data_IF_977082670851
#
_entry.id   IF_977082670851
#
_cell.length_a   1.000
_cell.length_b   1.000
_cell.length_c   1.000
_cell.angle_alpha   90.00
_cell.angle_beta   90.00
_cell.angle_gamma   90.00
#
_symmetry.space_group_name_H-M   'P 1'
#
loop_
_entity.id
_entity.type
_entity.pdbx_description
1 polymer ?
#
# COMPACT_ATOMS: atom_id res chain seq x y z
N UNK A 1 12.29 7.53 15.99
CA UNK A 1 13.14 8.09 14.92
C UNK A 1 12.31 8.75 13.66
N UNK A 2 11.57 9.91 14.70
CA UNK A 2 10.37 10.44 13.93
C UNK A 2 10.66 12.43 14.17
N UNK A 3 11.61 12.57 13.70
CA UNK A 3 11.96 14.35 14.05
C UNK A 3 11.22 15.33 12.64
N UNK A 4 10.80 16.74 12.92
CA UNK A 4 10.80 17.46 12.28
C UNK A 4 10.92 17.60 10.94
N UNK A 5 12.47 17.33 10.84
CA UNK A 5 12.98 17.61 9.35
C UNK A 5 14.05 16.39 9.41
N UNK A 6 14.01 15.28 8.67
CA UNK A 6 13.95 14.42 7.84
C UNK A 6 14.72 14.95 6.64
N UNK A 7 15.70 14.93 6.08
CA UNK A 7 16.17 15.40 4.40
C UNK A 7 15.55 14.29 3.94
N UNK A 8 14.30 14.58 2.86
CA UNK A 8 13.81 13.77 1.87
C UNK A 8 14.99 13.46 0.63
N UNK A 9 15.76 12.37 0.45
CA UNK A 9 16.88 12.16 -0.47
C UNK A 9 16.15 12.48 -1.96
N UNK A 10 16.45 13.10 -2.56
CA UNK A 10 15.90 13.26 -4.66
C UNK A 10 16.57 12.29 -4.97
N UNK A 11 16.26 11.05 -5.52
CA UNK A 11 16.88 10.73 -6.38
C UNK A 11 16.62 10.73 -7.37
N UNK A 12 17.56 10.54 -9.14
CA UNK A 12 16.75 10.67 -10.40
C UNK A 12 17.23 9.63 -11.06
N UNK A 13 16.43 9.40 -11.67
CA UNK A 13 16.02 8.36 -12.40
C UNK A 13 15.68 8.30 -13.30
N UNK A 14 16.07 7.97 -14.65
CA UNK A 14 15.61 7.93 -16.56
C UNK A 14 14.46 6.79 -16.92
N UNK A 15 14.14 6.30 -16.31
CA UNK A 15 13.56 5.11 -16.94
C UNK A 15 12.11 4.27 -16.17
N UNK A 16 11.32 4.53 -16.05
CA UNK A 16 10.06 3.49 -15.22
C UNK A 16 10.61 2.61 -14.55
N UNK A 17 11.55 1.69 -15.36
CA UNK A 17 11.65 0.10 -15.21
C UNK A 17 12.65 0.74 -13.76
N UNK A 18 13.51 1.27 -14.34
CA UNK A 18 14.59 1.64 -12.96
C UNK A 18 14.08 1.58 -12.14
N UNK A 19 13.05 3.30 -11.84
CA UNK A 19 12.51 3.69 -10.38
C UNK A 19 11.93 2.59 -10.05
N UNK A 20 11.29 1.66 -10.63
CA UNK A 20 10.11 0.33 -9.88
C UNK A 20 11.10 -0.84 -9.51
N UNK A 21 12.16 -0.97 -9.95
CA UNK A 21 13.20 -1.96 -9.54
C UNK A 21 13.91 -1.36 -8.40
N UNK A 22 14.20 -0.05 -8.29
CA UNK A 22 14.87 0.86 -7.31
C UNK A 22 14.06 0.91 -5.93
N UNK A 23 12.60 1.15 -6.13
CA UNK A 23 11.63 1.67 -5.13
C UNK A 23 11.16 0.27 -4.63
N UNK A 24 10.74 -0.83 -4.81
CA UNK A 24 10.20 -2.08 -4.75
C UNK A 24 11.71 -3.23 -4.20
N UNK A 25 13.05 -2.64 -4.56
CA UNK A 25 13.78 -3.69 -3.95
C UNK A 25 14.28 -3.36 -2.71
N UNK A 26 13.39 -2.39 -1.99
CA UNK A 26 13.43 -2.04 -0.83
C UNK A 26 12.37 -3.35 -0.13
N UNK A 27 12.65 -3.64 1.32
CA UNK A 27 11.93 -4.92 2.19
C UNK A 27 10.36 -4.33 2.97
N UNK A 28 10.55 -2.93 2.79
CA UNK A 28 9.31 -2.58 3.17
C UNK A 28 8.38 -2.30 1.93
N UNK A 29 7.08 -2.38 2.51
CA UNK A 29 6.34 -1.43 1.43
C UNK A 29 4.84 -1.57 1.86
N UNK A 30 4.79 0.01 2.68
CA UNK A 30 3.15 0.56 3.09
C UNK A 30 2.95 1.21 2.53
N UNK A 31 3.32 2.37 1.66
CA UNK A 31 2.73 3.52 1.36
C UNK A 31 3.36 4.40 0.24
N UNK A 32 3.04 4.42 -0.99
CA UNK A 32 3.94 5.07 -1.54
C UNK A 32 2.67 6.46 -2.19
N UNK A 33 3.68 7.37 -3.16
CA UNK A 33 2.82 8.30 -3.96
C UNK A 33 3.26 8.46 -5.76
N UNK A 34 2.43 8.36 -6.66
CA UNK A 34 2.98 8.96 -7.49
C UNK A 34 2.49 9.97 -8.56
N UNK A 35 3.07 11.09 -8.78
CA UNK A 35 2.90 11.97 -9.43
C UNK A 35 2.66 12.18 -11.15
N UNK A 36 1.52 11.82 -12.05
CA UNK A 36 1.27 11.90 -13.12
C UNK A 36 0.24 12.38 -13.89
N UNK A 37 0.78 12.96 -15.02
CA UNK A 37 -0.75 13.55 -15.46
C UNK A 37 -1.20 12.64 -16.67
N UNK A 38 -0.53 11.38 -17.36
CA UNK A 38 -1.31 10.52 -17.63
C UNK A 38 -1.85 9.39 -17.07
N UNK A 39 -3.42 9.12 -17.27
CA UNK A 39 -3.90 8.01 -16.49
C UNK A 39 -3.52 6.44 -17.09
N UNK A 40 -3.28 6.31 -18.48
CA UNK A 40 -2.73 4.96 -18.51
C UNK A 40 -1.01 4.90 -18.17
N UNK A 41 -0.45 6.07 -17.72
CA UNK A 41 1.01 5.96 -16.72
C UNK A 41 0.85 5.42 -15.62
N UNK A 42 -0.03 6.58 -14.98
CA UNK A 42 -0.49 5.97 -13.51
C UNK A 42 -1.03 4.76 -13.29
N UNK A 43 -1.67 4.23 -13.77
CA UNK A 43 -2.13 2.96 -13.67
C UNK A 43 -1.48 1.46 -14.07
N UNK A 44 -0.42 1.80 -14.70
CA UNK A 44 0.78 1.28 -15.18
C UNK A 44 1.64 0.99 -13.52
N UNK A 45 2.50 2.02 -13.21
CA UNK A 45 3.00 2.46 -12.34
C UNK A 45 2.27 1.99 -11.03
N UNK A 46 1.36 2.18 -10.31
CA UNK A 46 0.33 2.01 -9.58
C UNK A 46 0.28 0.23 -9.16
N UNK A 47 -0.04 -0.30 -10.03
CA UNK A 47 0.00 -1.75 -10.30
C UNK A 47 1.02 -2.45 -10.28
N UNK A 48 2.56 -1.80 -10.16
CA UNK A 48 3.60 -2.45 -10.32
C UNK A 48 3.97 -2.20 -8.99
N UNK A 49 4.11 -1.63 -8.34
CA UNK A 49 4.47 -1.04 -7.41
C UNK A 49 3.94 -2.11 -5.79
N UNK A 50 4.94 -2.56 -5.70
CA UNK A 50 4.93 -3.58 -4.41
C UNK A 50 4.41 -3.06 -2.84
N UNK A 51 3.07 -2.14 -2.52
CA UNK A 51 3.03 -1.41 -1.62
C UNK A 51 1.52 -1.92 -1.56
N UNK A 52 1.21 -1.54 -0.13
CA UNK A 52 -0.06 -1.56 0.33
C UNK A 52 -1.30 -0.36 0.36
N UNK A 53 -0.85 0.64 0.44
CA UNK A 53 -1.08 1.61 -0.15
C UNK A 53 -0.62 2.90 -1.16
N UNK A 54 -1.57 3.31 -2.67
CA UNK A 54 -0.75 4.14 -2.85
C UNK A 54 -1.86 5.50 -3.58
N UNK A 55 -0.52 6.53 -3.56
CA UNK A 55 -1.57 8.20 -3.75
C UNK A 55 -1.49 8.40 -5.21
N UNK A 56 -2.51 8.88 -5.63
CA UNK A 56 -2.36 8.87 -7.07
C UNK A 56 -2.05 10.98 -7.19
N UNK A 57 -1.66 11.40 -7.41
CA UNK A 57 -1.18 12.78 -7.79
C UNK A 57 -1.77 13.62 -5.97
N UNK A 58 -1.58 13.01 -5.45
CA UNK A 58 -1.73 13.36 -3.57
C UNK A 58 -0.35 12.52 -2.62
N UNK A 59 -0.40 13.17 -1.82
CA UNK A 59 0.24 12.75 -0.44
C UNK A 59 -0.12 12.22 0.36
N UNK A 60 -1.55 12.77 0.55
CA UNK A 60 -2.62 12.12 1.80
C UNK A 60 -3.45 11.00 1.72
N UNK A 61 -3.31 10.00 1.77
CA UNK A 61 -3.76 9.02 1.32
C UNK A 61 -4.86 8.45 2.60
N UNK A 62 -4.90 8.84 3.99
CA UNK A 62 -5.44 8.51 5.33
C UNK A 62 -6.68 8.68 5.05
N UNK A 63 -7.40 7.64 5.21
CA UNK A 63 -9.02 7.92 5.90
C UNK A 63 -9.26 6.06 6.52
N UNK A 64 -10.75 6.57 7.50
CA UNK A 64 -11.30 5.03 7.61
C UNK A 64 -11.84 4.13 6.66
N UNK A 65 -12.21 4.92 5.57
CA UNK A 65 -13.16 3.97 4.65
C UNK A 65 -12.15 3.28 3.32
N UNK A 66 -11.12 3.26 3.61
CA UNK A 66 -9.98 2.76 2.90
C UNK A 66 -9.25 1.57 3.51
N UNK A 67 -8.88 0.14 3.11
CA UNK A 67 -8.24 -0.41 4.00
C UNK A 67 -7.00 0.20 4.10
N UNK A 68 -5.91 0.12 5.20
CA UNK A 68 -4.97 0.54 5.23
C UNK A 68 -3.70 -0.77 5.76
N UNK A 69 -2.44 -0.17 5.69
CA UNK A 69 -1.61 -1.79 6.11
C UNK A 69 -0.65 -2.46 4.50
N UNK A 70 0.20 -2.71 5.19
CA UNK A 70 1.51 -2.74 4.43
C UNK A 70 1.47 -4.42 3.27
N UNK A 71 2.63 -4.34 2.72
CA UNK A 71 3.04 -5.96 1.89
C UNK A 71 4.63 -6.08 2.77
N UNK A 72 5.63 -6.75 2.53
CA UNK A 72 6.98 -7.23 2.81
C UNK A 72 7.00 -7.29 4.66
N UNK A 73 8.23 -6.58 4.64
CA UNK A 73 8.60 -6.03 6.19
C UNK A 73 7.23 -5.07 6.95
N UNK A 74 6.70 -4.32 6.34
CA UNK A 74 5.61 -3.63 6.44
C UNK A 74 4.61 -4.12 7.20
N UNK A 75 4.32 -5.66 7.43
CA UNK A 75 3.11 -6.73 8.16
C UNK A 75 2.00 -7.03 7.62
N UNK A 76 1.44 -7.43 8.25
CA UNK A 76 0.21 -8.78 7.56
C UNK A 76 -1.09 -7.88 7.95
N UNK A 77 -2.07 -8.40 7.15
CA UNK A 77 -3.36 -7.30 7.58
C UNK A 77 -3.35 -6.28 7.17
N UNK A 78 -4.84 -5.72 7.39
CA UNK A 78 -5.01 -4.69 7.28
C UNK A 78 -6.28 -4.27 8.71
N UNK A 79 -6.34 -2.54 7.89
CA UNK A 79 -7.30 -2.30 9.77
C UNK A 79 -8.14 -1.23 8.24
N UNK A 80 -9.27 -1.09 9.24
CA UNK A 80 -10.12 0.27 8.79
C UNK A 80 -10.69 -0.54 7.96
N UNK A 81 -12.20 -0.15 7.23
CA UNK A 81 -13.22 -0.44 6.62
C UNK A 81 -13.73 -1.96 7.18
N UNK A 82 -14.50 -2.31 6.56
CA UNK A 82 -15.25 -3.60 7.35
C UNK A 82 -14.41 -5.38 7.01
N UNK A 83 -13.11 -4.81 6.16
CA UNK A 83 -12.14 -5.62 6.09
C UNK A 83 -11.38 -5.82 7.58
N UNK A 84 -11.15 -4.74 8.24
CA UNK A 84 -10.50 -4.35 9.60
C UNK A 84 -10.96 -5.32 10.36
N UNK A 85 -12.35 -5.72 10.39
CA UNK A 85 -12.38 -6.89 11.97
C UNK A 85 -11.89 -7.69 11.34
N UNK A 86 -12.14 -8.23 10.68
CA UNK A 86 -11.38 -9.51 10.08
C UNK A 86 -10.66 -10.05 10.67
N UNK A 87 -9.44 -9.05 11.15
CA UNK A 87 -8.27 -9.93 11.88
C UNK A 87 -8.79 -10.16 13.09
N UNK A 88 -10.01 -10.07 13.85
CA UNK A 88 -10.52 -9.91 15.60
C UNK A 88 -11.33 -11.01 16.00
N UNK A 89 -11.67 -11.42 14.84
CA UNK A 89 -12.44 -12.12 14.40
C UNK A 89 -12.17 -14.01 14.07
N UNK A 90 -12.80 -15.10 14.90
CA UNK A 90 -12.35 -16.15 14.27
C UNK A 90 -13.38 -16.78 13.26
N UNK A 91 -13.34 -17.54 12.38
CA UNK A 91 -14.23 -18.14 11.16
C UNK A 91 -14.73 -19.30 12.01
N UNK A 92 -15.67 -19.36 11.98
CA UNK A 92 -16.55 -21.02 12.49
C UNK A 92 -17.68 -21.24 11.79
N UNK A 93 -17.48 -22.85 10.86
CA UNK A 93 -18.03 -23.64 10.39
C UNK A 93 -19.12 -24.28 10.92
N UNK A 94 -20.29 -24.51 10.68
CA UNK A 94 -21.37 -25.40 11.28
C UNK A 94 -21.85 -25.72 10.06
N UNK A 95 -22.36 -27.33 10.40
CA UNK A 95 -23.27 -28.13 9.20
C UNK A 95 -24.35 -28.55 10.41
N UNK A 96 -25.43 -28.18 10.20
CA UNK A 96 -26.42 -29.11 11.05
C UNK A 96 -27.26 -30.09 9.62
N UNK A 97 -27.15 -31.59 9.70
CA UNK A 97 -28.24 -31.99 8.93
C UNK A 97 -29.46 -33.04 9.75
N UNK A 98 -30.23 -33.06 8.83
CA UNK A 98 -31.40 -34.08 9.60
C UNK A 98 -32.62 -33.34 10.46
N UNK A 99 -32.36 -32.01 9.86
CA UNK A 99 -33.58 -30.83 10.34
C UNK A 99 -34.45 -31.17 9.49
#
# INVERSE_FOLDING_TARGET
MHGPTQPAPIIRFETQDEVLANVDADDFGLAASVHARGVGRTFRVAKALEYGGVGINSGMISTELAPFGGVKESGHGREGTPRGVDEFVDVKYLLVAGL
#
